data_IF_313840817167
#
_entry.id   IF_313840817167
#
_cell.length_a   1.000
_cell.length_b   1.000
_cell.length_c   1.000
_cell.angle_alpha   90.00
_cell.angle_beta   90.00
_cell.angle_gamma   90.00
#
_symmetry.space_group_name_H-M   'P 1'
#
loop_
_entity.id
_entity.type
_entity.pdbx_description
1 polymer ?
#
# COMPACT_ATOMS: atom_id res chain seq x y z
N UNK A 1 -3.09 -29.23 11.77
CA UNK A 1 -4.36 -28.47 12.60
C UNK A 1 -5.09 -29.30 13.94
N UNK A 2 -4.05 -29.98 14.71
CA UNK A 2 -4.79 -31.21 15.37
C UNK A 2 -4.58 -31.20 16.84
N UNK A 3 -4.06 -29.69 17.54
CA UNK A 3 -4.32 -30.05 18.70
C UNK A 3 -4.67 -28.19 19.14
N UNK A 4 -5.99 -27.88 19.26
CA UNK A 4 -6.84 -26.58 20.07
C UNK A 4 -6.97 -26.89 21.44
N UNK A 5 -6.22 -25.85 22.11
CA UNK A 5 -6.60 -26.29 23.70
C UNK A 5 -7.34 -25.25 24.37
N UNK A 6 -8.09 -24.30 23.06
CA UNK A 6 -9.42 -23.66 23.71
C UNK A 6 -10.66 -24.08 22.45
N UNK A 7 -12.26 -23.44 22.88
CA UNK A 7 -13.32 -23.67 22.18
C UNK A 7 -13.27 -22.54 20.89
N UNK A 8 -12.05 -21.86 21.07
CA UNK A 8 -11.89 -21.04 19.66
C UNK A 8 -11.19 -21.44 18.69
N UNK A 9 -11.48 -20.40 17.72
CA UNK A 9 -10.67 -21.11 16.26
C UNK A 9 -9.05 -21.55 16.53
N UNK A 10 -8.88 -22.57 16.07
CA UNK A 10 -7.64 -23.62 16.19
C UNK A 10 -6.97 -22.44 14.88
N UNK A 11 -7.13 -20.81 14.57
CA UNK A 11 -6.30 -20.25 13.83
C UNK A 11 -5.12 -19.44 15.11
N UNK A 12 -6.13 -19.59 16.08
CA UNK A 12 -5.21 -18.26 17.14
C UNK A 12 -4.48 -19.20 18.16
N UNK A 13 -5.37 -20.77 18.72
CA UNK A 13 -5.13 -21.14 20.23
C UNK A 13 -4.84 -22.53 19.70
N UNK A 14 -3.80 -22.89 18.88
CA UNK A 14 -3.50 -23.85 18.03
C UNK A 14 -2.21 -24.21 17.77
N UNK A 15 -1.32 -25.25 17.32
CA UNK A 15 0.02 -25.62 16.88
C UNK A 15 -0.06 -24.95 15.57
N UNK A 16 0.74 -24.45 14.63
CA UNK A 16 1.16 -24.23 13.19
C UNK A 16 1.86 -25.22 13.02
N UNK A 17 1.24 -25.95 11.87
CA UNK A 17 2.03 -27.16 11.12
C UNK A 17 3.44 -28.08 12.23
N UNK A 18 2.94 -27.77 13.49
CA UNK A 18 3.64 -28.93 14.38
C UNK A 18 4.90 -28.30 15.10
N UNK A 19 4.52 -27.06 15.00
CA UNK A 19 5.24 -25.84 15.90
C UNK A 19 4.04 -25.46 17.13
N UNK A 20 4.93 -25.89 18.56
CA UNK A 20 4.00 -25.26 19.42
C UNK A 20 3.76 -24.02 19.48
N UNK A 21 2.09 -23.64 20.03
CA UNK A 21 1.45 -22.44 20.19
C UNK A 21 1.97 -21.54 21.31
N UNK A 22 2.81 -20.17 21.39
CA UNK A 22 2.60 -20.14 22.51
C UNK A 22 1.59 -18.99 23.15
N UNK A 23 1.32 -19.25 24.31
CA UNK A 23 -0.48 -18.69 24.35
C UNK A 23 -0.43 -17.24 24.62
N UNK A 24 -0.47 -16.08 23.82
CA UNK A 24 0.14 -14.62 23.69
C UNK A 24 -1.27 -13.89 24.32
N UNK A 25 -2.12 -14.34 24.63
CA UNK A 25 -3.16 -13.78 25.62
C UNK A 25 -2.69 -13.39 27.26
N UNK A 26 -1.69 -13.87 27.50
CA UNK A 26 -0.60 -14.40 28.36
C UNK A 26 0.25 -13.71 28.85
N UNK A 27 0.39 -12.53 30.52
CA UNK A 27 1.11 -11.27 30.70
C UNK A 27 2.53 -11.71 30.55
N UNK A 28 2.90 -12.95 31.11
CA UNK A 28 4.34 -14.03 31.72
C UNK A 28 4.33 -14.04 29.45
N UNK A 29 3.53 -14.36 28.67
CA UNK A 29 4.24 -14.18 27.23
C UNK A 29 4.61 -13.03 26.89
N UNK A 30 3.28 -12.10 26.55
CA UNK A 30 4.07 -11.35 25.99
C UNK A 30 5.23 -10.15 26.77
N UNK A 31 5.06 -10.25 27.57
CA UNK A 31 6.25 -9.15 28.39
C UNK A 31 7.68 -10.01 28.14
N UNK A 32 7.58 -11.31 28.07
CA UNK A 32 8.78 -11.72 28.03
C UNK A 32 9.06 -11.67 26.39
N UNK A 33 8.05 -11.70 25.47
CA UNK A 33 8.65 -11.15 24.32
C UNK A 33 9.28 -9.91 24.18
N UNK A 34 8.27 -8.94 24.62
CA UNK A 34 8.72 -7.71 24.77
C UNK A 34 10.32 -7.27 25.02
N UNK A 35 10.38 -8.46 26.45
CA UNK A 35 11.84 -8.18 26.85
C UNK A 35 13.37 -8.84 25.98
N UNK A 36 12.61 -9.91 25.41
CA UNK A 36 13.60 -10.56 24.23
C UNK A 36 13.82 -9.84 23.12
N UNK A 37 12.58 -9.31 22.33
CA UNK A 37 12.74 -8.16 21.18
C UNK A 37 13.58 -6.47 21.47
N UNK A 38 13.18 -6.16 22.74
CA UNK A 38 13.99 -5.14 23.58
C UNK A 38 14.83 -5.34 23.23
N UNK A 39 16.11 -6.55 24.06
CA UNK A 39 17.23 -6.44 23.87
C UNK A 39 17.95 -6.56 22.76
N UNK A 40 17.24 -7.22 21.88
CA UNK A 40 17.86 -6.60 20.32
C UNK A 40 17.76 -5.68 19.83
N UNK A 41 16.78 -4.62 20.09
CA UNK A 41 17.14 -3.07 19.89
C UNK A 41 18.04 -2.43 20.38
N UNK A 42 18.41 -2.46 22.06
CA UNK A 42 18.89 -2.14 22.86
C UNK A 42 20.89 -2.74 22.12
N UNK A 43 20.57 -4.05 21.90
CA UNK A 43 22.39 -4.35 21.79
C UNK A 43 22.54 -4.69 20.27
N UNK A 44 21.43 -4.02 18.91
CA UNK A 44 21.64 -4.25 17.81
C UNK A 44 21.01 -3.03 17.02
N UNK A 45 20.46 -1.98 17.97
CA UNK A 45 20.13 -0.88 17.14
C UNK A 45 19.07 -1.07 16.26
N UNK A 46 18.18 -2.26 16.42
CA UNK A 46 16.96 -2.44 15.27
C UNK A 46 15.96 -1.15 15.19
N UNK A 47 15.41 -0.80 13.95
CA UNK A 47 14.70 -0.11 13.90
C UNK A 47 13.26 -0.10 13.53
N UNK A 48 13.01 -1.68 13.50
CA UNK A 48 11.93 -1.91 13.09
C UNK A 48 11.66 -3.75 13.11
N UNK A 49 10.52 -4.09 13.34
CA UNK A 49 9.85 -5.34 13.19
C UNK A 49 9.38 -6.05 12.13
N UNK A 50 9.58 -7.14 11.61
CA UNK A 50 8.12 -7.90 10.75
C UNK A 50 7.82 -8.73 11.63
N UNK A 51 6.76 -9.04 11.86
CA UNK A 51 5.92 -9.88 12.77
C UNK A 51 5.90 -11.34 12.06
N UNK A 52 6.43 -12.35 12.07
CA UNK A 52 5.70 -13.68 11.51
C UNK A 52 4.24 -14.10 11.92
N UNK A 53 3.23 -14.45 11.06
CA UNK A 53 2.30 -14.85 11.56
C UNK A 53 1.43 -14.55 12.06
N UNK A 54 1.24 -12.69 11.58
CA UNK A 54 0.68 -12.20 13.36
C UNK A 54 -0.90 -12.74 12.93
N UNK A 55 -1.56 -13.17 12.20
CA UNK A 55 -2.88 -13.50 11.62
C UNK A 55 -3.08 -14.79 13.27
N UNK A 56 -2.14 -15.19 13.84
CA UNK A 56 -2.06 -16.20 14.79
C UNK A 56 -1.81 -16.14 16.13
N UNK A 57 -1.84 -14.36 16.53
CA UNK A 57 -1.93 -13.90 17.55
C UNK A 57 -3.33 -13.85 18.63
N UNK A 58 -2.83 -13.58 19.58
CA UNK A 58 -4.26 -12.58 20.56
C UNK A 58 -4.76 -11.16 19.96
N UNK A 59 -6.00 -10.64 19.89
CA UNK A 59 -6.55 -9.79 19.37
C UNK A 59 -5.86 -8.65 20.22
N UNK A 60 -5.31 -8.81 21.30
CA UNK A 60 -5.03 -8.05 22.62
C UNK A 60 -3.60 -7.75 22.15
N UNK A 61 -3.19 -8.88 21.47
CA UNK A 61 -0.99 -8.94 21.62
C UNK A 61 -0.23 -7.75 21.55
N UNK A 62 -0.97 -7.11 20.18
CA UNK A 62 -0.23 -5.75 19.48
C UNK A 62 -0.49 -4.84 20.71
N UNK A 63 -1.77 -4.65 20.87
CA UNK A 63 -2.30 -3.44 22.10
C UNK A 63 -1.39 -3.59 23.41
N UNK A 64 -0.77 -4.58 23.93
CA UNK A 64 0.03 -5.05 25.10
C UNK A 64 1.63 -4.79 24.94
N UNK A 65 2.02 -5.60 23.88
CA UNK A 65 3.26 -5.60 23.27
C UNK A 65 3.93 -4.40 22.62
N UNK A 66 3.53 -3.61 21.75
CA UNK A 66 3.83 -2.73 21.00
C UNK A 66 4.22 -1.23 21.85
N UNK A 67 3.19 -1.37 22.39
CA UNK A 67 3.81 -0.14 23.81
C UNK A 67 4.97 -0.26 24.18
N UNK A 68 5.24 -1.15 24.45
CA UNK A 68 6.68 -1.71 25.40
C UNK A 68 8.00 -1.44 24.73
N UNK A 69 7.68 -2.01 23.03
CA UNK A 69 8.72 -2.12 22.16
C UNK A 69 9.21 -0.76 21.88
N UNK A 70 8.07 0.30 21.57
CA UNK A 70 8.26 1.44 21.02
C UNK A 70 8.96 2.81 22.23
N UNK A 71 8.48 1.92 23.63
CA UNK A 71 9.40 2.76 24.66
C UNK A 71 10.14 2.45 24.42
N UNK A 72 10.99 1.36 24.66
CA UNK A 72 12.17 0.76 24.72
C UNK A 72 13.34 0.98 23.33
N UNK A 73 12.26 1.51 22.33
CA UNK A 73 13.42 1.82 21.07
C UNK A 73 13.24 3.61 21.39
N UNK A 74 12.40 4.22 21.54
CA UNK A 74 12.11 5.96 22.18
C UNK A 74 13.66 5.91 22.90
N UNK A 75 13.19 4.67 24.51
CA UNK A 75 14.83 5.24 25.25
C UNK A 75 16.55 5.01 24.68
N UNK A 76 16.30 4.00 23.47
CA UNK A 76 17.41 3.59 22.68
C UNK A 76 17.16 4.48 21.77
N UNK A 77 16.78 5.78 21.45
CA UNK A 77 17.66 6.88 20.93
C UNK A 77 16.82 6.51 19.01
N UNK A 78 16.10 5.55 19.12
CA UNK A 78 15.45 5.20 18.07
C UNK A 78 13.66 5.67 17.31
N UNK A 79 13.81 6.88 17.23
CA UNK A 79 12.41 7.25 16.47
C UNK A 79 11.74 6.48 15.08
N UNK A 80 10.52 6.43 15.61
CA UNK A 80 9.78 6.19 14.37
C UNK A 80 9.81 4.63 14.03
N UNK A 81 10.11 3.94 15.51
CA UNK A 81 9.71 2.17 14.93
C UNK A 81 9.09 1.65 14.58
N UNK A 82 8.96 0.73 13.54
CA UNK A 82 8.05 0.27 12.43
C UNK A 82 7.65 -1.35 12.49
N UNK A 83 6.95 -1.58 13.12
CA UNK A 83 5.90 -3.05 13.46
C UNK A 83 5.00 -3.27 12.26
N UNK A 84 5.66 -4.43 11.43
CA UNK A 84 4.48 -4.71 10.77
C UNK A 84 4.29 -5.99 10.87
N UNK A 85 3.07 -6.52 10.95
CA UNK A 85 2.51 -8.09 10.90
C UNK A 85 2.49 -8.70 9.70
N UNK A 86 2.81 -10.05 9.62
CA UNK A 86 2.33 -10.89 8.56
C UNK A 86 0.87 -11.22 8.88
N UNK A 87 -0.34 -10.76 8.13
CA UNK A 87 -1.64 -10.92 8.10
C UNK A 87 -1.90 -11.15 6.96
N UNK A 88 -2.22 -12.57 6.58
CA UNK A 88 -2.09 -13.54 4.98
C UNK A 88 -3.65 -13.16 5.22
N UNK A 89 -3.91 -12.25 4.49
CA UNK A 89 -5.56 -12.19 4.24
C UNK A 89 -5.55 -11.06 2.85
N UNK A 90 -6.20 -11.36 2.08
CA UNK A 90 -6.33 -10.73 0.62
C UNK A 90 -7.02 -9.59 0.55
N UNK A 91 -8.05 -9.66 1.44
CA UNK A 91 -9.38 -8.92 1.25
C UNK A 91 -9.19 -7.73 2.37
N UNK A 92 -9.03 -6.45 1.61
CA UNK A 92 -8.64 -5.08 2.45
C UNK A 92 -9.95 -5.32 3.67
N UNK A 93 -10.98 -5.68 4.03
CA UNK A 93 -11.84 -5.86 4.89
C UNK A 93 -11.78 -6.53 6.15
N UNK A 94 -10.95 -7.49 5.53
CA UNK A 94 -10.85 -8.52 6.56
C UNK A 94 -9.13 -8.02 6.93
N UNK A 95 -8.29 -7.49 6.96
CA UNK A 95 -7.19 -7.21 6.78
C UNK A 95 -7.09 -5.64 7.76
N UNK A 96 -8.33 -4.83 7.55
CA UNK A 96 -8.24 -4.04 8.29
C UNK A 96 -8.61 -4.03 10.07
N UNK A 97 -9.37 -4.84 10.76
CA UNK A 97 -9.59 -5.01 11.91
C UNK A 97 -7.92 -5.22 12.79
N UNK A 98 -7.29 -6.05 11.96
CA UNK A 98 -5.59 -5.92 12.68
C UNK A 98 -5.02 -4.69 12.75
N UNK A 99 -5.30 -3.99 12.15
CA UNK A 99 -4.73 -2.41 12.28
C UNK A 99 -5.51 -1.68 12.89
N UNK A 100 -7.26 -1.74 12.69
CA UNK A 100 -8.15 -0.33 13.40
C UNK A 100 -8.30 -1.03 14.94
N UNK A 101 -8.67 -2.18 15.21
CA UNK A 101 -9.13 -2.68 15.88
C UNK A 101 -8.06 -3.43 17.12
N UNK A 102 -7.00 -4.43 17.01
CA UNK A 102 -5.87 -5.09 17.46
C UNK A 102 -4.77 -4.11 17.71
N UNK A 103 -4.47 -3.03 16.73
CA UNK A 103 -3.85 -1.87 16.85
C UNK A 103 -2.47 -1.67 16.77
N UNK A 104 -2.39 -3.06 15.45
CA UNK A 104 -1.09 -3.38 14.81
C UNK A 104 -0.69 -2.15 14.10
N UNK A 105 0.52 -1.51 14.20
CA UNK A 105 1.04 -0.11 13.52
C UNK A 105 0.84 -0.39 12.00
N UNK A 106 0.97 -1.66 11.10
CA UNK A 106 0.92 -1.70 10.03
C UNK A 106 1.01 -3.62 9.67
N UNK A 107 0.82 -4.24 8.37
CA UNK A 107 0.39 -5.11 7.88
C UNK A 107 1.05 -5.02 6.26
N UNK A 108 1.53 -6.16 6.11
CA UNK A 108 2.04 -6.93 4.83
C UNK A 108 0.90 -6.57 3.79
N UNK A 109 0.68 -5.79 2.84
CA UNK A 109 -0.61 -5.44 2.27
C UNK A 109 -0.72 -6.52 1.02
N UNK A 110 -1.17 -7.40 1.41
CA UNK A 110 -1.55 -8.86 0.74
C UNK A 110 -2.78 -8.31 -0.69
N UNK A 111 -3.83 -7.50 -0.01
CA UNK A 111 -5.14 -6.73 -0.86
C UNK A 111 -3.78 -6.51 -2.44
N UNK A 112 -3.12 -5.04 -1.62
CA UNK A 112 -2.59 -4.76 -2.82
C UNK A 112 -1.65 -5.82 -3.67
N UNK A 113 -0.97 -6.52 -3.26
CA UNK A 113 -0.22 -7.71 -3.95
C UNK A 113 -0.96 -8.38 -4.84
N UNK A 114 -2.17 -9.09 -4.69
CA UNK A 114 -2.93 -9.66 -5.34
C UNK A 114 -3.04 -8.98 -6.87
N UNK A 115 -3.66 -7.68 -6.49
CA UNK A 115 -4.70 -7.00 -7.30
C UNK A 115 -3.38 -5.97 -8.44
N UNK A 116 -2.15 -5.91 -7.92
CA UNK A 116 -1.21 -5.40 -8.67
C UNK A 116 -0.58 -6.74 -9.67
N UNK A 117 -0.26 -7.56 -8.72
CA UNK A 117 0.40 -8.93 -9.87
C UNK A 117 -0.36 -9.19 -11.18
N UNK A 118 -2.46 -9.37 -10.90
CA UNK A 118 -3.11 -9.11 -11.43
C UNK A 118 -2.79 -8.38 -12.67
N UNK A 119 -3.18 -6.98 -12.55
CA UNK A 119 -3.42 -6.03 -13.04
C UNK A 119 -1.89 -6.16 -14.05
N UNK A 120 -0.47 -6.31 -13.65
CA UNK A 120 0.32 -5.89 -14.45
C UNK A 120 0.52 -7.63 -15.57
N UNK A 121 0.02 -8.03 -15.21
CA UNK A 121 -0.49 -9.77 -15.94
C UNK A 121 -1.49 -9.79 -17.23
N UNK A 122 -2.18 -8.38 -17.08
CA UNK A 122 -3.49 -8.17 -17.85
C UNK A 122 -4.66 -9.45 -17.53
N UNK A 123 -4.40 -9.87 -16.14
CA UNK A 123 -5.89 -10.55 -16.03
C UNK A 123 -6.76 -10.09 -15.14
N UNK A 124 -6.55 -8.66 -14.88
CA UNK A 124 -7.12 -7.64 -14.07
C UNK A 124 -7.26 -6.16 -15.20
N UNK A 125 -8.22 -5.37 -14.81
CA UNK A 125 -8.53 -3.93 -15.60
C UNK A 125 -8.38 -3.13 -14.32
N UNK A 126 -8.31 -1.67 -14.54
CA UNK A 126 -7.81 -0.65 -14.06
C UNK A 126 -9.09 -0.67 -12.75
N UNK A 127 -10.31 -0.68 -13.17
CA UNK A 127 -11.27 -0.53 -12.37
C UNK A 127 -11.15 -1.73 -10.82
N UNK A 128 -10.36 -2.58 -11.38
CA UNK A 128 -9.58 -3.36 -9.84
C UNK A 128 -8.97 -2.87 -8.88
N UNK A 129 -7.67 -1.92 -9.59
CA UNK A 129 -7.03 -1.44 -8.75
C UNK A 129 -7.83 0.03 -8.26
N UNK A 130 -9.07 0.70 -8.84
CA UNK A 130 -9.70 1.54 -8.42
C UNK A 130 -10.28 1.09 -7.14
N UNK A 131 -10.87 0.19 -7.40
CA UNK A 131 -12.18 -0.76 -5.97
C UNK A 131 -10.67 -0.42 -5.07
N UNK A 132 -9.71 -1.17 -5.03
CA UNK A 132 -8.72 -1.63 -4.18
C UNK A 132 -8.04 -0.42 -3.19
N UNK A 133 -7.78 0.56 -4.42
CA UNK A 133 -7.95 2.19 -3.48
C UNK A 133 -8.67 2.71 -2.85
N UNK A 134 -10.04 1.80 -3.17
CA UNK A 134 -10.90 3.05 -2.69
C UNK A 134 -11.31 2.71 -0.92
N UNK A 135 -10.73 1.23 -0.77
CA UNK A 135 -10.79 0.51 0.35
C UNK A 135 -9.82 1.06 1.49
N UNK A 136 -8.98 2.04 1.21
CA UNK A 136 -7.93 2.82 2.05
C UNK A 136 -8.34 3.24 3.16
N UNK A 137 -9.50 3.81 3.06
CA UNK A 137 -9.99 5.11 4.13
C UNK A 137 -10.66 4.07 5.19
N UNK A 138 -10.75 2.77 4.82
CA UNK A 138 -11.03 1.83 6.16
C UNK A 138 -10.10 1.64 7.38
N UNK A 139 -8.49 1.89 6.62
CA UNK A 139 -7.62 1.71 7.47
C UNK A 139 -7.52 3.57 7.96
N UNK A 140 -8.05 4.84 7.75
CA UNK A 140 -7.83 5.50 8.01
C UNK A 140 -8.18 6.25 9.34
N UNK A 141 -7.06 6.38 10.54
CA UNK A 141 -7.66 6.73 11.45
C UNK A 141 -6.46 8.05 12.01
N UNK A 142 -6.97 8.68 13.54
CA UNK A 142 -5.98 9.50 14.47
C UNK A 142 -4.70 8.99 13.69
N UNK A 143 -4.16 7.82 14.09
CA UNK A 143 -2.92 7.43 14.39
C UNK A 143 -2.42 5.84 12.81
N UNK A 144 -3.22 6.21 11.60
CA UNK A 144 -3.24 5.10 10.81
C UNK A 144 -3.79 5.70 9.29
N UNK A 145 -3.06 5.14 8.57
CA UNK A 145 -3.55 4.71 6.83
C UNK A 145 -2.91 3.86 6.31
N UNK A 146 -3.49 3.47 5.17
CA UNK A 146 -3.40 2.64 4.62
C UNK A 146 -2.04 3.42 3.73
N UNK A 147 -1.38 4.50 3.87
CA UNK A 147 -0.12 4.63 2.99
C UNK A 147 1.24 4.28 4.03
N UNK A 148 0.99 3.65 4.94
CA UNK A 148 1.77 2.70 5.92
C UNK A 148 1.89 1.51 5.78
N UNK A 149 1.36 0.58 5.10
CA UNK A 149 1.60 -0.42 4.79
C UNK A 149 2.59 -0.98 3.77
N UNK A 150 3.16 -1.98 4.09
CA UNK A 150 3.99 -3.11 3.80
C UNK A 150 3.76 -3.21 2.15
N UNK A 151 3.58 -2.73 0.67
CA UNK A 151 3.41 -3.45 -0.21
C UNK A 151 4.52 -4.35 -1.11
N UNK A 152 4.10 -5.08 -1.53
CA UNK A 152 5.07 -6.38 -2.49
C UNK A 152 4.44 -6.82 -3.42
N UNK A 153 5.10 -7.27 -4.51
CA UNK A 153 4.57 -8.40 -5.45
C UNK A 153 4.89 -9.53 -5.22
N UNK A 154 5.75 -10.05 -4.31
CA UNK A 154 6.26 -10.82 -4.32
C UNK A 154 7.04 -11.47 -3.05
N UNK A 155 6.94 -12.84 -2.43
CA UNK A 155 7.69 -13.45 -0.96
C UNK A 155 8.27 -14.37 -1.07
N UNK A 156 9.09 -14.98 -0.28
CA UNK A 156 9.89 -16.15 0.18
C UNK A 156 8.16 -17.19 0.25
N UNK A 157 7.03 -17.06 0.26
CA UNK A 157 6.21 -18.37 0.51
C UNK A 157 5.07 -18.04 -0.48
N UNK A 158 4.41 -17.07 -0.81
CA UNK A 158 3.61 -17.06 -2.27
C UNK A 158 4.63 -17.38 -3.44
N UNK A 159 5.67 -17.21 -3.47
CA UNK A 159 6.59 -17.12 -4.67
C UNK A 159 7.44 -15.75 -5.06
N UNK A 160 7.88 -15.68 -6.24
CA UNK A 160 8.49 -14.72 -6.57
C UNK A 160 7.51 -14.00 -7.59
N UNK A 161 7.81 -12.04 -7.60
CA UNK A 161 6.88 -11.39 -8.52
C UNK A 161 6.98 -11.91 -10.02
N UNK A 162 7.97 -12.06 -10.20
CA UNK A 162 8.16 -12.73 -11.85
C UNK A 162 7.18 -13.97 -11.54
N UNK A 163 7.66 -14.98 -10.42
CA UNK A 163 7.04 -16.49 -11.36
C UNK A 163 5.35 -16.06 -11.37
N UNK A 164 4.87 -15.43 -10.07
CA UNK A 164 3.41 -15.15 -9.95
C UNK A 164 3.08 -13.97 -11.03
N UNK A 165 3.81 -13.42 -11.72
CA UNK A 165 3.06 -12.25 -13.20
C UNK A 165 3.63 -13.49 -14.42
N UNK A 166 4.13 -14.10 -14.50
CA UNK A 166 4.23 -15.00 -15.58
C UNK A 166 3.71 -16.54 -15.59
N UNK A 167 3.01 -17.08 -14.25
CA UNK A 167 2.09 -18.14 -14.47
C UNK A 167 0.62 -17.87 -14.83
N UNK A 168 0.33 -16.53 -14.62
CA UNK A 168 -1.05 -16.12 -14.81
C UNK A 168 -1.85 -16.24 -16.07
N UNK A 169 -0.52 -16.35 -17.39
CA UNK A 169 -1.03 -16.40 -18.97
C UNK A 169 0.53 -16.66 -19.76
N UNK A 170 0.02 -17.11 -20.78
CA UNK A 170 1.75 -17.53 -21.68
C UNK A 170 1.74 -16.18 -22.27
N UNK A 171 2.64 -15.89 -21.62
CA UNK A 171 3.40 -14.75 -22.21
C UNK A 171 4.13 -14.43 -23.69
N UNK A 172 3.51 -13.69 -24.45
CA UNK A 172 4.77 -13.43 -25.94
C UNK A 172 5.94 -12.67 -25.82
N UNK A 173 7.01 -13.57 -26.66
CA UNK A 173 8.28 -12.85 -26.38
C UNK A 173 8.61 -11.59 -25.86
N UNK A 174 9.53 -11.15 -24.89
CA UNK A 174 9.57 -10.06 -23.99
C UNK A 174 8.32 -9.04 -23.36
N UNK A 175 7.27 -9.81 -23.47
CA UNK A 175 6.14 -9.14 -22.72
C UNK A 175 6.03 -9.43 -21.40
N UNK A 176 6.71 -10.51 -20.94
CA UNK A 176 6.98 -10.37 -19.31
C UNK A 176 7.76 -9.58 -18.75
N UNK A 177 9.30 -9.04 -19.32
CA UNK A 177 9.54 -7.88 -18.87
C UNK A 177 9.36 -6.58 -18.54
N UNK A 178 8.03 -6.34 -19.52
CA UNK A 178 7.45 -4.90 -19.58
C UNK A 178 6.32 -5.00 -18.69
N UNK A 179 5.71 -6.75 -18.00
CA UNK A 179 4.83 -6.55 -17.15
C UNK A 179 5.78 -6.22 -16.16
N UNK A 180 6.55 -7.03 -15.76
CA UNK A 180 7.25 -7.01 -14.79
C UNK A 180 7.98 -5.22 -14.21
N UNK A 181 8.32 -4.46 -14.66
CA UNK A 181 8.06 -3.49 -15.48
C UNK A 181 6.92 -2.42 -14.70
N UNK A 182 6.11 -3.17 -15.44
CA UNK A 182 4.99 -2.31 -15.04
C UNK A 182 4.37 -2.47 -13.64
N UNK A 183 5.00 -3.83 -13.37
CA UNK A 183 4.39 -3.75 -11.20
C UNK A 183 5.09 -3.37 -10.85
N UNK A 184 6.68 -3.18 -10.70
CA UNK A 184 7.27 -2.12 -10.69
C UNK A 184 6.98 -0.95 -10.37
N UNK A 185 6.71 -0.50 -11.22
CA UNK A 185 6.51 1.17 -11.55
C UNK A 185 5.22 1.23 -10.60
N UNK A 186 3.94 0.27 -10.86
CA UNK A 186 2.66 0.24 -9.55
C UNK A 186 3.35 0.24 -8.28
N UNK A 187 4.30 -0.76 -7.69
CA UNK A 187 4.59 -1.15 -6.40
C UNK A 187 5.53 0.76 -6.01
N UNK A 188 6.51 1.18 -6.73
CA UNK A 188 6.91 2.01 -6.01
C UNK A 188 6.25 3.26 -6.19
N UNK A 189 5.47 3.80 -7.30
CA UNK A 189 4.84 4.73 -6.98
C UNK A 189 3.80 5.16 -6.67
N UNK A 190 2.66 4.18 -6.59
CA UNK A 190 1.34 3.95 -5.58
C UNK A 190 2.25 4.69 -4.40
N UNK A 191 0.73 4.33 -3.54
CA UNK A 191 0.79 4.74 -1.75
C UNK A 191 1.46 3.20 -1.75
N UNK A 192 2.29 3.76 0.03
CA UNK A 192 2.51 2.34 0.74
C UNK A 192 4.29 2.44 0.46
N UNK A 193 4.61 1.05 1.37
CA UNK A 193 6.14 0.97 1.93
C UNK A 193 6.25 0.30 1.03
N UNK A 194 7.00 0.29 -0.20
CA UNK A 194 7.26 -0.81 -1.38
C UNK A 194 8.85 -1.92 -0.94
N UNK A 195 8.70 -2.97 -0.86
CA UNK A 195 9.62 -4.17 -0.33
C UNK A 195 9.69 -4.81 -1.81
N UNK A 196 10.83 -5.35 -2.12
CA UNK A 196 11.52 -6.03 -3.15
C UNK A 196 11.94 -7.05 -2.81
N UNK A 197 11.26 -8.18 -3.21
CA UNK A 197 12.44 -9.91 -2.78
C UNK A 197 13.30 -9.88 -3.24
N UNK A 198 14.49 -10.43 -2.76
CA UNK A 198 15.86 -10.59 -3.12
C UNK A 198 15.78 -11.03 -4.64
N UNK A 199 16.30 -11.21 -5.80
CA UNK A 199 16.34 -11.69 -6.62
C UNK A 199 15.61 -11.24 -8.37
N UNK A 200 14.33 -10.37 -7.54
CA UNK A 200 12.63 -10.51 -7.99
C UNK A 200 14.33 -9.31 -9.30
N UNK A 201 15.00 -8.39 -8.98
CA UNK A 201 15.84 -7.00 -9.49
C UNK A 201 16.68 -8.11 -10.74
N UNK A 202 17.12 -8.99 -10.62
CA UNK A 202 18.28 -9.96 -11.38
C UNK A 202 16.90 -10.99 -12.18
N UNK A 203 15.77 -11.06 -11.93
CA UNK A 203 15.31 -11.49 -12.66
C UNK A 203 14.96 -13.18 -12.69
N UNK A 204 15.57 -13.32 -11.48
CA UNK A 204 14.86 -14.93 -11.17
C UNK A 204 13.51 -15.28 -11.31
N UNK A 205 12.83 -16.01 -12.52
CA UNK A 205 12.11 -16.23 -12.29
C UNK A 205 10.56 -17.26 -11.83
N UNK A 206 12.04 -18.38 -10.75
CA UNK A 206 10.98 -19.49 -10.38
C UNK A 206 10.54 -20.65 -10.95
N UNK A 207 10.44 -21.69 -10.30
CA UNK A 207 10.05 -22.83 -10.98
C UNK A 207 9.09 -23.97 -10.29
N UNK A 208 8.63 -24.65 -10.75
CA UNK A 208 7.48 -25.65 -9.85
C UNK A 208 6.06 -25.15 -9.58
N UNK A 209 6.24 -25.18 -8.14
CA UNK A 209 4.73 -24.60 -7.49
C UNK A 209 4.95 -23.08 -7.51
N UNK A 210 6.41 -22.76 -7.34
CA UNK A 210 6.87 -21.23 -6.88
C UNK A 210 7.09 -20.59 -6.17
N UNK A 211 6.58 -22.24 -4.33
CA UNK A 211 6.42 -21.57 -3.35
C UNK A 211 7.46 -22.10 -2.27
N UNK A 212 7.94 -21.33 -1.08
CA UNK A 212 8.81 -21.91 -0.33
C UNK A 212 10.30 -22.24 -0.99
N UNK A 213 10.70 -23.65 -0.75
CA UNK A 213 12.17 -23.86 -1.42
C UNK A 213 12.23 -23.40 -2.82
N UNK A 214 11.14 -23.54 -3.74
CA UNK A 214 11.20 -22.74 -5.02
C UNK A 214 10.68 -20.84 -5.35
N UNK A 215 11.17 -20.64 -4.01
CA UNK A 215 10.22 -18.86 -4.05
C UNK A 215 12.22 -18.62 -3.28
N UNK A 216 13.22 -19.55 -3.07
CA UNK A 216 14.49 -19.26 -2.29
C UNK A 216 15.63 -19.75 -2.62
N UNK A 217 15.83 -19.82 -4.11
CA UNK A 217 16.86 -19.57 -5.15
C UNK A 217 18.16 -18.98 -4.08
N UNK A 218 19.29 -19.68 -4.36
CA UNK A 218 20.37 -18.29 -4.11
C UNK A 218 20.67 -17.63 -5.10
N UNK A 219 21.27 -16.55 -4.27
CA UNK A 219 21.74 -15.41 -5.35
C UNK A 219 23.51 -15.57 -5.54
N UNK A 220 23.92 -16.23 -4.64
CA UNK A 220 25.39 -16.91 -4.55
C UNK A 220 25.73 -18.01 -5.59
N UNK A 221 26.73 -18.57 -5.94
CA UNK A 221 26.93 -19.94 -6.66
C UNK A 221 26.19 -20.97 -6.10
N UNK A 222 25.42 -21.51 -6.81
CA UNK A 222 24.51 -22.72 -6.79
C UNK A 222 25.04 -24.31 -7.23
N UNK A 223 24.59 -24.91 -6.05
CA UNK A 223 24.73 -26.53 -6.32
C UNK A 223 23.73 -27.30 -6.66
N UNK A 224 22.44 -26.45 -6.36
CA UNK A 224 21.08 -27.06 -6.59
C UNK A 224 20.99 -27.43 -8.51
N UNK A 225 20.99 -28.23 -8.79
CA UNK A 225 20.78 -28.57 -10.37
C UNK A 225 19.99 -27.72 -11.17
N UNK A 226 18.40 -27.85 -10.16
CA UNK A 226 17.30 -27.05 -10.90
C UNK A 226 17.29 -25.52 -11.51
N UNK A 227 18.33 -24.73 -9.95
CA UNK A 227 18.51 -23.46 -10.39
C UNK A 227 19.24 -23.15 -11.30
N UNK A 228 20.50 -24.12 -11.20
CA UNK A 228 21.15 -23.61 -12.76
C UNK A 228 20.81 -23.98 -13.97
N UNK A 229 19.59 -24.23 -13.90
CA UNK A 229 18.94 -24.00 -15.37
C UNK A 229 18.00 -23.49 -15.34
N UNK A 230 17.10 -22.55 -14.13
CA UNK A 230 15.95 -22.00 -14.19
C UNK A 230 15.50 -20.73 -14.88
N UNK A 231 15.01 -20.64 -15.82
CA UNK A 231 14.78 -19.52 -16.71
C UNK A 231 14.54 -18.12 -15.93
N UNK A 232 15.09 -16.68 -16.77
CA UNK A 232 15.07 -15.51 -16.16
C UNK A 232 14.64 -14.70 -16.75
N UNK A 233 13.48 -14.22 -16.13
CA UNK A 233 12.91 -13.14 -17.01
C UNK A 233 13.80 -12.47 -18.25
N UNK A 234 14.47 -12.05 -18.14
CA UNK A 234 15.60 -11.44 -19.25
C UNK A 234 17.13 -12.76 -19.41
N UNK A 235 17.51 -13.20 -20.09
CA UNK A 235 18.81 -13.56 -20.69
C UNK A 235 18.53 -15.39 -20.09
N UNK A 236 19.88 -15.82 -20.36
CA UNK A 236 20.32 -17.08 -20.05
C UNK A 236 20.24 -17.41 -18.53
N UNK A 237 19.91 -18.74 -18.05
CA UNK A 237 19.82 -19.45 -16.68
C UNK A 237 21.11 -19.08 -16.08
N UNK A 238 21.32 -19.09 -15.04
CA UNK A 238 22.88 -18.41 -14.18
C UNK A 238 23.85 -19.39 -13.99
N UNK A 239 23.53 -21.00 -14.37
CA UNK A 239 24.27 -21.89 -14.50
C UNK A 239 24.78 -22.05 -13.36
N UNK A 240 26.30 -22.55 -13.24
CA UNK A 240 26.99 -22.20 -11.62
C UNK A 240 27.63 -20.95 -11.40
N UNK A 241 26.64 -20.02 -11.96
CA UNK A 241 27.77 -18.50 -11.57
C UNK A 241 26.75 -17.67 -10.61
N UNK A 242 27.35 -16.84 -9.97
CA UNK A 242 26.47 -15.36 -9.01
C UNK A 242 25.88 -14.63 -9.54
N UNK A 243 24.34 -14.69 -9.49
CA UNK A 243 23.18 -13.98 -9.79
C UNK A 243 23.62 -12.47 -9.65
N UNK A 244 24.40 -12.19 -8.65
CA UNK A 244 24.51 -10.73 -8.48
C UNK A 244 25.83 -10.30 -9.86
N UNK A 245 26.41 -10.79 -10.59
CA UNK A 245 27.15 -10.49 -11.69
C UNK A 245 26.21 -9.52 -12.58
N UNK A 246 25.03 -9.88 -12.83
CA UNK A 246 23.72 -9.45 -13.76
C UNK A 246 23.19 -7.97 -13.37
N UNK A 247 23.48 -8.30 -11.81
CA UNK A 247 22.45 -6.53 -11.52
C UNK A 247 22.62 -5.44 -11.76
N UNK A 248 23.49 -4.67 -12.39
CA UNK A 248 23.69 -3.25 -12.43
C UNK A 248 23.25 -3.57 -14.19
N UNK A 249 23.32 -4.75 -14.78
CA UNK A 249 23.46 -4.80 -16.10
C UNK A 249 22.00 -4.84 -16.62
N UNK A 250 21.10 -5.85 -15.34
CA UNK A 250 19.57 -6.29 -15.97
C UNK A 250 18.20 -4.91 -15.73
N UNK A 251 17.52 -5.20 -17.11
CA UNK A 251 17.06 -4.54 -17.16
C UNK A 251 16.10 -4.14 -15.87
N UNK A 252 16.01 -5.15 -15.30
CA UNK A 252 14.69 -5.10 -14.28
C UNK A 252 15.09 -3.77 -12.69
N UNK A 253 16.57 -4.79 -12.53
CA UNK A 253 17.33 -3.85 -11.82
C UNK A 253 17.55 -2.53 -11.92
N UNK A 254 17.88 -1.85 -13.68
CA UNK A 254 18.15 -0.61 -14.00
C UNK A 254 16.53 0.22 -13.44
N UNK A 255 15.44 -0.22 -14.05
CA UNK A 255 14.07 0.30 -13.90
C UNK A 255 13.83 0.34 -12.17
N UNK A 256 14.11 -0.29 -11.48
CA UNK A 256 14.09 -0.40 -10.10
C UNK A 256 15.16 1.28 -9.35
N UNK A 257 16.03 1.30 -10.02
CA UNK A 257 17.15 2.22 -9.51
C UNK A 257 16.56 3.42 -9.89
N UNK A 258 15.84 3.62 -11.63
CA UNK A 258 15.53 4.33 -12.18
C UNK A 258 14.26 5.23 -10.94
N UNK A 259 13.15 4.18 -10.83
CA UNK A 259 12.14 4.75 -10.00
C UNK A 259 12.43 5.00 -8.23
N UNK A 260 14.10 4.18 -7.97
CA UNK A 260 14.18 5.05 -6.82
C UNK A 260 14.82 6.25 -6.40
N UNK A 261 15.37 6.32 -7.75
CA UNK A 261 15.94 7.79 -8.25
C UNK A 261 14.94 9.33 -8.67
N UNK A 262 13.57 8.28 -8.79
CA UNK A 262 12.31 9.39 -9.13
C UNK A 262 11.83 9.52 -7.29
N UNK A 263 11.96 8.49 -6.48
CA UNK A 263 11.42 8.71 -5.49
C UNK A 263 11.81 9.46 -4.74
N UNK A 264 13.37 9.81 -4.63
CA UNK A 264 14.78 10.61 -3.81
C UNK A 264 14.52 11.75 -4.32
N UNK A 265 14.41 11.98 -5.65
CA UNK A 265 14.56 13.27 -6.17
C UNK A 265 12.61 14.36 -6.25
N UNK A 266 12.08 13.61 -5.81
CA UNK A 266 10.35 13.87 -5.92
C UNK A 266 9.58 13.25 -4.62
N UNK A 267 9.81 13.42 -3.84
CA UNK A 267 9.54 12.70 -3.01
C UNK A 267 8.30 12.98 -2.54
N UNK A 268 7.35 13.69 -3.28
CA UNK A 268 6.06 13.28 -3.56
C UNK A 268 5.31 11.55 -4.37
N UNK A 269 6.10 11.15 -5.05
CA UNK A 269 6.29 10.02 -6.02
C UNK A 269 5.85 9.07 -4.54
N UNK A 270 7.06 9.00 -3.57
CA UNK A 270 7.05 8.10 -2.41
C UNK A 270 6.16 7.69 -1.99
N UNK A 271 5.40 9.10 -0.88
CA UNK A 271 4.00 8.08 0.01
C UNK A 271 3.61 9.64 0.20
N UNK A 272 3.71 10.45 -0.65
CA UNK A 272 2.28 11.44 -0.46
C UNK A 272 0.97 11.35 -0.96
N UNK A 273 0.28 12.59 -0.82
CA UNK A 273 -0.93 11.92 -1.42
C UNK A 273 -1.02 11.32 -2.29
N UNK A 274 -1.85 10.71 -2.90
CA UNK A 274 -2.38 9.77 -3.98
C UNK A 274 -4.11 10.14 -4.92
N UNK A 275 -4.13 10.67 -5.78
CA UNK A 275 -5.67 11.26 -6.10
C UNK A 275 -5.81 10.25 -7.75
N UNK A 276 -6.33 9.14 -7.60
CA UNK A 276 -7.18 8.40 -8.83
C UNK A 276 -7.60 9.46 -9.49
N UNK A 277 -7.22 9.35 -11.16
CA UNK A 277 -7.82 9.97 -11.88
C UNK A 277 -8.39 9.41 -13.28
N UNK A 278 -8.37 8.47 -13.49
CA UNK A 278 -8.54 7.35 -14.42
C UNK A 278 -8.29 5.57 -14.41
N UNK A 279 -9.59 5.54 -14.26
CA UNK A 279 -9.05 3.95 -14.22
C UNK A 279 -10.11 3.14 -15.29
N UNK A 280 -9.88 2.72 -16.37
CA UNK A 280 -10.78 2.35 -17.55
C UNK A 280 -10.30 1.27 -18.78
N UNK A 281 -10.45 0.33 -18.45
CA UNK A 281 -10.00 -0.98 -19.37
C UNK A 281 -8.44 -0.96 -18.50
N UNK A 282 -7.58 -0.76 -19.95
CA UNK A 282 -6.68 -1.33 -19.31
C UNK A 282 -5.25 -0.11 -18.63
N UNK A 283 -6.34 1.33 -18.72
CA UNK A 283 -5.10 2.26 -18.57
C UNK A 283 -5.70 2.68 -17.23
N UNK A 284 -4.58 2.84 -15.64
CA UNK A 284 -5.11 3.21 -14.42
C UNK A 284 -4.21 4.77 -14.67
N UNK A 285 -4.48 5.69 -13.83
CA UNK A 285 -3.76 6.84 -13.93
C UNK A 285 -4.11 7.34 -12.50
N UNK A 286 -3.18 7.73 -11.78
CA UNK A 286 -3.68 9.09 -10.65
C UNK A 286 -2.34 9.69 -10.56
N UNK A 287 -2.95 10.90 -9.77
CA UNK A 287 -1.95 12.26 -9.55
C UNK A 287 -1.34 12.00 -7.77
N UNK A 288 0.24 12.12 -8.05
CA UNK A 288 0.08 12.72 -6.70
C UNK A 288 0.82 13.65 -6.44
N UNK A 289 0.14 14.66 -5.12
CA UNK A 289 0.98 15.87 -5.02
C UNK A 289 2.21 16.10 -4.01
N UNK A 290 2.82 16.71 -4.37
CA UNK A 290 4.16 17.56 -3.86
C UNK A 290 3.14 18.51 -2.86
N UNK A 291 3.50 18.79 -1.63
CA UNK A 291 2.62 19.81 -0.60
C UNK A 291 3.11 20.47 -0.40
N UNK A 292 4.89 20.62 -0.51
CA UNK A 292 5.94 21.64 -0.34
C UNK A 292 5.74 22.43 -1.65
N UNK A 293 5.58 21.39 -2.73
CA UNK A 293 6.21 22.55 -4.15
C UNK A 293 4.67 22.97 -4.87
N UNK A 294 3.36 22.54 -4.41
CA UNK A 294 2.11 22.68 -4.47
C UNK A 294 1.99 22.41 -5.97
N UNK A 295 2.67 21.03 -6.38
CA UNK A 295 2.89 20.92 -7.37
C UNK A 295 2.44 19.49 -7.90
N UNK A 296 1.70 18.47 -8.38
CA UNK A 296 1.22 17.91 -9.32
C UNK A 296 2.30 17.13 -9.88
N UNK A 297 1.99 15.71 -10.05
CA UNK A 297 2.95 14.48 -10.75
C UNK A 297 1.74 13.79 -11.39
N UNK A 298 1.66 12.80 -12.28
CA UNK A 298 0.60 12.12 -13.16
C UNK A 298 1.57 11.32 -13.41
N UNK A 299 0.91 9.67 -12.98
CA UNK A 299 1.38 8.40 -12.68
C UNK A 299 0.66 7.88 -13.89
N UNK A 300 1.01 7.19 -15.06
CA UNK A 300 -0.39 6.75 -15.92
C UNK A 300 0.54 4.96 -16.29
N UNK A 301 -0.14 3.98 -15.99
CA UNK A 301 -0.03 2.64 -16.57
C UNK A 301 -0.85 2.33 -17.83
N UNK A 302 -0.21 1.09 -18.66
CA UNK A 302 -1.43 0.75 -19.63
C UNK A 302 -0.71 -1.05 -19.93
N UNK A 303 -1.64 -2.00 -19.32
CA UNK A 303 -1.54 -3.28 -18.74
C UNK A 303 -1.63 -3.68 -20.08
N UNK A 304 -2.18 -3.14 -21.14
CA UNK A 304 -2.69 -4.14 -22.53
C UNK A 304 -1.41 -3.93 -23.39
N UNK A 305 -1.25 -4.57 -24.27
CA UNK A 305 -0.07 -4.87 -25.37
C UNK A 305 -0.88 -4.26 -26.31
N UNK A 306 -1.70 -3.39 -26.47
CA UNK A 306 -2.06 -1.84 -27.51
C UNK A 306 -1.74 -1.02 -26.56
N UNK A 307 -1.20 -0.06 -27.87
CA UNK A 307 -1.07 1.69 -27.49
C UNK A 307 -2.68 1.80 -27.36
N UNK A 308 -2.83 3.03 -26.18
CA UNK A 308 -3.99 3.25 -25.49
C UNK A 308 -4.13 5.27 -25.99
N UNK A 309 -5.00 5.71 -26.41
CA UNK A 309 -5.08 7.46 -26.13
C UNK A 309 -6.16 7.21 -25.17
N UNK A 310 -6.52 7.94 -24.44
CA UNK A 310 -7.07 8.44 -22.87
C UNK A 310 -6.74 9.70 -22.59
N UNK A 311 -8.13 10.62 -21.98
CA UNK A 311 -8.00 12.01 -21.51
C UNK A 311 -8.45 11.59 -20.13
N UNK A 312 -7.14 12.46 -19.43
CA UNK A 312 -7.23 12.26 -18.11
C UNK A 312 -7.69 13.96 -17.35
N UNK A 313 -8.22 13.55 -16.39
CA UNK A 313 -8.37 15.30 -15.47
C UNK A 313 -7.01 15.20 -14.52
N UNK A 314 -6.66 16.52 -14.66
CA UNK A 314 -5.28 17.25 -13.92
C UNK A 314 -6.10 18.47 -13.45
N UNK A 315 -5.41 18.42 -11.70
CA UNK A 315 -5.16 19.48 -11.38
C UNK A 315 -4.18 20.62 -11.36
N UNK A 316 -3.89 20.63 -12.76
CA UNK A 316 -2.69 21.31 -13.62
C UNK A 316 -2.89 21.43 -14.97
N UNK A 317 -3.68 22.88 -15.42
CA UNK A 317 -3.16 22.91 -16.79
C UNK A 317 -2.33 23.90 -17.04
N UNK A 318 -1.67 23.62 -18.23
CA UNK A 318 -0.14 24.14 -18.58
C UNK A 318 0.99 22.85 -19.24
N UNK A 319 2.36 23.12 -18.89
CA UNK A 319 3.00 22.13 -19.86
C UNK A 319 3.55 20.96 -18.54
N UNK A 320 4.15 20.38 -18.95
CA UNK A 320 4.56 19.09 -18.08
C UNK A 320 5.29 18.29 -19.14
N UNK A 321 6.13 17.72 -18.13
CA UNK A 321 7.63 16.37 -18.44
C UNK A 321 7.49 15.23 -18.10
N UNK A 322 7.57 14.29 -18.91
CA UNK A 322 7.98 13.17 -18.49
C UNK A 322 8.90 13.22 -18.12
N UNK A 323 9.60 12.48 -16.80
CA UNK A 323 10.20 12.17 -16.12
C UNK A 323 11.14 11.22 -16.71
N UNK A 324 10.46 10.31 -18.00
CA UNK A 324 11.62 8.68 -17.95
C UNK A 324 12.14 9.21 -19.45
N UNK A 325 10.73 9.83 -20.13
CA UNK A 325 11.53 9.77 -21.53
C UNK A 325 11.88 11.34 -21.95
N UNK A 326 11.45 12.34 -20.82
CA UNK A 326 12.02 13.45 -21.95
C UNK A 326 10.93 14.64 -21.98
N UNK A 327 9.90 13.74 -22.99
CA UNK A 327 8.80 14.25 -23.64
C UNK A 327 8.02 15.49 -23.32
N UNK A 328 7.43 16.55 -23.36
CA UNK A 328 6.65 17.47 -22.99
C UNK A 328 5.11 17.16 -23.58
N UNK A 329 4.57 17.35 -22.28
CA UNK A 329 2.92 17.39 -22.85
C UNK A 329 2.07 18.63 -22.20
N UNK A 330 1.02 18.97 -23.28
CA UNK A 330 0.06 20.56 -22.05
C UNK A 330 -1.17 19.86 -21.53
N UNK A 331 -1.44 20.20 -20.48
CA UNK A 331 -3.09 19.97 -20.06
C UNK A 331 -3.68 21.33 -20.44
N UNK A 332 -5.00 21.19 -21.35
CA UNK A 332 -5.95 22.15 -21.02
C UNK A 332 -7.05 22.24 -20.27
N UNK A 333 -7.29 23.11 -19.35
CA UNK A 333 -8.57 23.46 -18.50
C UNK A 333 -8.37 21.80 -17.87
N UNK A 334 -7.47 21.63 -17.43
CA UNK A 334 -7.49 20.27 -16.48
C UNK A 334 -7.82 19.10 -16.82
N UNK A 335 -7.41 18.94 -18.72
CA UNK A 335 -7.48 18.02 -18.97
C UNK A 335 -6.34 17.45 -20.32
N UNK A 336 -5.04 16.38 -19.85
CA UNK A 336 -4.41 16.03 -20.58
C UNK A 336 -4.43 14.91 -21.52
N UNK A 337 -4.21 14.88 -23.05
CA UNK A 337 -4.57 13.59 -23.57
C UNK A 337 -3.21 12.78 -23.83
N UNK A 338 -3.15 11.43 -23.46
CA UNK A 338 -2.00 11.27 -23.41
C UNK A 338 -2.35 9.97 -24.83
N UNK A 339 -1.29 9.37 -25.33
CA UNK A 339 -1.22 8.79 -26.11
C UNK A 339 -0.14 7.66 -25.73
N UNK A 340 -0.30 6.54 -24.54
CA UNK A 340 0.21 5.61 -24.22
C UNK A 340 0.37 4.49 -25.05
N UNK A 341 2.12 3.70 -25.22
CA UNK A 341 2.17 2.18 -25.68
C UNK A 341 1.66 1.12 -25.20
N UNK A 342 1.51 0.17 -25.59
CA UNK A 342 1.39 -1.02 -24.93
C UNK A 342 2.42 -1.65 -23.85
N UNK A 343 1.86 -2.18 -22.66
CA UNK A 343 2.41 -2.53 -21.53
C UNK A 343 3.43 -1.70 -20.70
N UNK A 344 3.23 -0.34 -21.12
CA UNK A 344 4.06 0.72 -20.50
C UNK A 344 3.56 1.81 -18.91
N UNK A 345 4.68 2.60 -19.14
CA UNK A 345 4.04 3.57 -18.10
C UNK A 345 4.48 4.90 -18.45
N UNK A 346 4.12 5.94 -18.09
CA UNK A 346 4.70 7.64 -18.11
C UNK A 346 4.41 8.12 -16.73
N UNK A 347 5.41 9.16 -16.80
CA UNK A 347 5.58 9.90 -15.18
C UNK A 347 5.94 11.34 -15.30
N UNK A 348 4.59 12.15 -15.35
CA UNK A 348 4.91 13.23 -15.74
C UNK A 348 4.89 14.28 -14.35
N UNK A 349 5.76 15.16 -14.59
CA UNK A 349 5.43 16.63 -13.53
C UNK A 349 5.35 17.45 -13.76
N UNK A 350 4.04 18.44 -13.79
CA UNK A 350 3.93 19.84 -14.27
C UNK A 350 4.54 20.39 -13.99
N UNK A 351 5.22 21.51 -14.94
CA UNK A 351 6.04 22.64 -14.48
C UNK A 351 5.22 24.00 -14.01
N UNK A 352 4.13 23.99 -13.88
CA UNK A 352 3.63 25.11 -12.89
C UNK A 352 3.36 24.12 -11.66
N UNK A 353 3.07 25.46 -10.91
CA UNK A 353 1.72 25.49 -9.57
C UNK A 353 0.62 24.44 -10.05
N UNK A 354 -0.52 23.87 -8.97
CA UNK A 354 -1.32 23.07 -9.26
C UNK A 354 -2.63 24.29 -9.23
N UNK A 355 -3.37 24.68 -10.66
CA UNK A 355 -4.29 25.71 -10.95
C UNK A 355 -5.48 25.80 -11.14
N UNK A 356 -5.96 24.16 -10.99
CA UNK A 356 -7.32 23.78 -11.11
C UNK A 356 -8.22 23.82 -9.83
N UNK A 357 -8.24 25.13 -9.14
CA UNK A 357 -8.51 24.97 -7.55
C UNK A 357 -10.00 24.94 -7.33
N UNK A 358 -11.35 25.09 -7.94
CA UNK A 358 -12.48 24.89 -7.84
C UNK A 358 -12.68 23.92 -6.76
N UNK A 359 -13.52 23.99 -6.14
CA UNK A 359 -13.85 23.26 -5.15
C UNK A 359 -15.23 23.69 -4.79
N UNK A 360 -16.47 22.23 -5.26
CA UNK A 360 -17.49 22.60 -4.67
C UNK A 360 -17.79 21.56 -3.29
N UNK A 361 -18.75 22.15 -2.08
CA UNK A 361 -18.43 21.21 -0.83
C UNK A 361 -20.10 20.85 -0.86
N UNK A 362 -20.51 19.83 -0.55
CA UNK A 362 -21.56 19.12 -0.82
C UNK A 362 -21.93 18.99 0.41
N UNK A 363 -22.98 17.79 1.00
CA UNK A 363 -23.64 17.19 2.01
C UNK A 363 -22.18 16.49 2.70
N UNK A 364 -22.00 16.86 4.27
CA UNK A 364 -21.64 15.79 4.96
C UNK A 364 -22.67 14.84 5.61
N UNK A 365 -22.09 13.22 5.31
CA UNK A 365 -23.27 12.36 6.05
C UNK A 365 -22.96 11.23 6.88
N UNK A 366 -23.60 10.54 7.52
CA UNK A 366 -23.19 9.32 7.98
C UNK A 366 -23.81 8.49 7.68
N UNK A 367 -23.88 6.72 7.72
CA UNK A 367 -24.35 5.89 7.45
C UNK A 367 -23.73 4.41 8.20
N UNK A 368 -24.50 3.38 8.65
CA UNK A 368 -23.79 2.18 8.87
C UNK A 368 -23.65 1.65 7.55
N UNK A 369 -21.95 0.91 7.28
CA UNK A 369 -21.51 0.25 6.56
C UNK A 369 -21.81 -1.10 6.92
N UNK A 370 -22.36 -1.77 5.86
CA UNK A 370 -22.47 -3.00 5.78
C UNK A 370 -21.75 -4.35 5.98
N UNK A 371 -20.48 -3.24 5.03
CA UNK A 371 -19.26 -4.39 5.20
C UNK A 371 -18.45 -4.37 6.26
N UNK A 372 -17.84 -3.65 7.41
CA UNK A 372 -17.46 -3.33 8.60
C UNK A 372 -18.09 -3.12 9.84
N UNK A 373 -19.42 -3.43 9.60
CA UNK A 373 -19.86 -2.57 10.99
C UNK A 373 -20.21 -1.47 11.27
N UNK A 374 -19.25 -0.51 10.98
CA UNK A 374 -18.74 1.09 11.25
C UNK A 374 -19.73 1.88 10.40
N UNK A 375 -19.20 3.25 11.09
CA UNK A 375 -20.07 4.10 10.57
C UNK A 375 -19.00 4.72 9.55
N UNK A 376 -19.88 4.77 8.07
CA UNK A 376 -19.14 5.41 7.25
C UNK A 376 -19.39 7.12 7.16
N UNK A 377 -18.46 8.34 7.31
CA UNK A 377 -19.18 9.56 7.22
C UNK A 377 -18.52 9.82 5.97
N UNK A 378 -18.97 9.83 5.19
CA UNK A 378 -18.68 10.84 3.95
C UNK A 378 -18.86 12.41 3.57
N UNK A 379 -17.57 12.84 3.22
CA UNK A 379 -17.87 14.37 2.82
C UNK A 379 -17.97 14.12 0.83
N UNK A 380 -19.27 14.63 0.60
CA UNK A 380 -19.06 14.95 -0.91
C UNK A 380 -18.38 16.57 -1.45
N UNK A 381 -17.48 16.07 -2.48
CA UNK A 381 -17.10 17.16 -3.14
C UNK A 381 -16.49 17.43 -4.19
N UNK A 382 -16.66 18.26 -5.08
CA UNK A 382 -16.63 18.28 -6.65
C UNK A 382 -15.70 18.84 -6.70
N UNK A 383 -14.51 18.46 -7.08
CA UNK A 383 -13.13 19.52 -7.66
C UNK A 383 -12.17 18.66 -8.97
N UNK A 384 -11.07 18.86 -9.21
CA UNK A 384 -10.46 18.43 -10.01
C UNK A 384 -9.03 18.88 -9.28
N UNK A 385 -9.01 19.66 -8.15
CA UNK A 385 -7.49 19.65 -6.99
C UNK A 385 -7.46 18.53 -6.36
N UNK A 386 -6.20 18.45 -5.82
CA UNK A 386 -5.44 17.78 -4.61
C UNK A 386 -5.67 17.95 -3.51
N UNK A 387 -7.32 18.10 -3.16
CA UNK A 387 -7.92 18.66 -1.64
C UNK A 387 -7.51 17.62 -0.90
N UNK A 388 -7.07 17.67 0.20
CA UNK A 388 -7.17 16.91 1.70
C UNK A 388 -8.75 17.45 2.42
N UNK A 389 -9.22 15.82 2.63
CA UNK A 389 -10.56 16.14 3.86
C UNK A 389 -9.94 16.03 5.78
N UNK A 390 -9.84 16.94 6.54
CA UNK A 390 -10.06 16.40 8.24
C UNK A 390 -11.62 16.14 8.39
N UNK A 391 -11.37 14.91 8.81
CA UNK A 391 -12.64 14.74 10.14
C UNK A 391 -12.43 14.94 11.54
N UNK A 392 -12.87 14.99 11.96
CA UNK A 392 -13.53 15.09 13.83
C UNK A 392 -14.59 15.05 14.68
N UNK A 393 -14.25 14.09 15.45
CA UNK A 393 -15.46 13.66 16.25
C UNK A 393 -15.35 14.33 18.04
N UNK A 394 -16.59 14.54 18.30
CA UNK A 394 -16.60 14.41 20.01
C UNK A 394 -18.12 13.91 20.37
N UNK A 395 -18.22 13.36 21.44
CA UNK A 395 -19.42 13.09 22.32
C UNK A 395 -19.94 14.45 22.99
N UNK A 396 -21.44 14.74 22.50
CA UNK A 396 -22.12 15.44 23.41
C UNK A 396 -21.79 16.58 24.37
N UNK A 397 -21.23 15.77 25.47
CA UNK A 397 -20.52 15.88 26.94
C UNK A 397 -19.46 16.68 26.42
N UNK A 398 -18.79 16.01 25.22
CA UNK A 398 -17.01 16.64 25.72
C UNK A 398 -16.93 17.78 24.66
N UNK A 399 -16.49 19.21 25.33
CA UNK A 399 -16.23 20.33 24.54
C UNK A 399 -15.20 20.32 23.59
N UNK A 400 -14.05 19.19 23.48
CA UNK A 400 -12.93 18.93 22.45
C UNK A 400 -13.04 18.69 21.52
N UNK A 401 -12.75 18.52 20.92
CA UNK A 401 -12.88 17.39 19.29
C UNK A 401 -11.70 16.97 19.25
N UNK A 402 -11.91 15.55 18.79
CA UNK A 402 -10.54 14.76 18.66
C UNK A 402 -10.86 14.22 17.22
N UNK A 403 -9.46 14.36 16.05
CA UNK A 403 -9.51 13.82 14.86
C UNK A 403 -9.78 12.16 14.62
N UNK A 404 -10.77 11.86 13.72
CA UNK A 404 -10.93 10.74 13.37
C UNK A 404 -9.66 10.41 11.89
N UNK A 405 -9.10 11.31 11.50
CA UNK A 405 -8.13 10.88 10.50
C UNK A 405 -8.31 12.27 9.56
N UNK A 406 -7.21 11.89 8.44
CA UNK A 406 -7.24 12.91 7.25
C UNK A 406 -7.45 12.22 6.22
N UNK A 407 -8.50 12.53 5.04
CA UNK A 407 -8.38 11.94 3.79
C UNK A 407 -7.77 12.17 2.90
N UNK A 408 -6.65 11.84 2.63
CA UNK A 408 -5.68 12.27 0.84
C UNK A 408 -6.88 11.88 -0.37
N UNK A 409 -7.92 11.42 0.01
CA UNK A 409 -7.80 10.94 -1.48
C UNK A 409 -10.08 11.03 -2.00
N UNK A 410 -10.35 12.00 -2.76
CA UNK A 410 -11.66 11.91 -3.30
C UNK A 410 -12.34 10.18 -3.85
N UNK A 411 -13.32 9.98 -3.66
CA UNK A 411 -14.47 10.80 -2.38
C UNK A 411 -14.06 10.72 -1.47
N UNK A 412 -14.25 11.51 -0.15
CA UNK A 412 -13.51 11.76 0.92
C UNK A 412 -14.50 10.84 2.34
N UNK A 413 -14.10 9.68 3.07
CA UNK A 413 -14.37 9.44 4.11
C UNK A 413 -13.38 8.75 5.38
N UNK A 414 -14.60 8.64 6.31
CA UNK A 414 -13.80 8.16 7.21
C UNK A 414 -14.79 7.27 8.05
N UNK A 415 -14.18 6.16 8.76
CA UNK A 415 -14.94 5.24 9.64
C UNK A 415 -15.05 5.30 10.83
N UNK A 416 -15.97 5.60 11.60
CA UNK A 416 -16.15 4.88 13.08
C UNK A 416 -16.44 4.18 13.72
N UNK A 417 -15.62 3.76 14.65
CA UNK A 417 -16.15 2.10 14.96
C UNK A 417 -16.89 1.68 16.32
N UNK A 418 -18.30 2.19 16.11
CA UNK A 418 -19.33 1.66 17.56
C UNK A 418 -18.97 1.22 18.80
N UNK A 419 -17.83 0.33 19.02
CA UNK A 419 -17.27 -0.31 20.44
C UNK A 419 -16.28 0.81 20.22
N UNK A 420 -15.56 2.31 19.68
CA UNK A 420 -14.80 3.31 20.41
C UNK A 420 -15.98 4.39 20.72
N UNK A 421 -16.82 4.35 19.75
CA UNK A 421 -18.10 5.71 19.92
C UNK A 421 -19.27 5.10 19.70
N UNK A 422 -20.17 5.25 20.93
CA UNK A 422 -21.57 5.19 21.01
C UNK A 422 -22.52 6.24 21.60
N UNK A 423 -23.61 6.12 21.26
CA UNK A 423 -24.32 7.11 21.45
C UNK A 423 -24.51 8.70 20.62
N UNK A 424 -25.06 9.42 21.14
CA UNK A 424 -24.98 10.72 20.76
C UNK A 424 -23.32 11.54 20.33
N UNK A 425 -23.55 11.78 18.82
CA UNK A 425 -22.17 12.26 18.59
C UNK A 425 -22.58 13.15 17.35
N UNK A 426 -21.39 14.01 17.49
CA UNK A 426 -21.27 15.35 16.64
C UNK A 426 -19.92 15.07 15.85
N UNK A 427 -19.86 15.43 14.56
CA UNK A 427 -18.40 15.04 13.43
C UNK A 427 -18.84 16.12 12.34
N UNK A 428 -17.43 16.44 11.90
CA UNK A 428 -17.51 17.43 10.98
C UNK A 428 -16.00 17.27 10.18
N UNK A 429 -16.78 17.74 9.38
CA UNK A 429 -15.33 17.75 8.30
C UNK A 429 -14.80 19.35 7.25
N UNK A 430 -13.38 19.67 7.73
CA UNK A 430 -12.85 20.52 6.52
C UNK A 430 -12.27 19.90 5.49
N UNK A 431 -12.12 21.03 4.51
CA UNK A 431 -11.17 20.28 3.01
C UNK A 431 -10.50 21.34 3.15
N UNK A 432 -8.90 21.02 3.05
CA UNK A 432 -7.93 21.81 2.46
C UNK A 432 -7.29 21.73 1.21
N UNK A 433 -7.78 22.90 0.33
CA UNK A 433 -7.11 23.26 -0.77
C UNK A 433 -5.62 22.47 -0.84
N UNK A 434 -4.72 22.85 -2.36
CA UNK A 434 -3.77 22.65 -2.98
C UNK A 434 -3.20 23.50 -2.00
N UNK A 435 -3.60 24.89 -2.07
CA UNK A 435 -2.82 26.05 -1.11
C UNK A 435 -2.79 26.35 0.16
N UNK A 436 -3.21 25.24 0.31
CA UNK A 436 -3.58 25.27 2.09
C UNK A 436 -4.97 26.54 2.51
N UNK A 437 -5.68 26.16 1.82
CA UNK A 437 -6.80 27.37 1.79
C UNK A 437 -8.00 26.61 2.58
N UNK A 438 -8.58 26.44 3.71
CA UNK A 438 -9.17 25.97 4.52
C UNK A 438 -10.92 26.39 4.16
N UNK A 439 -11.69 25.95 3.24
CA UNK A 439 -12.98 25.73 2.90
C UNK A 439 -14.28 25.60 4.52
N UNK A 440 -15.48 26.14 4.04
CA UNK A 440 -16.75 25.66 4.82
C UNK A 440 -16.52 24.70 6.08
N UNK A 441 -16.16 24.47 6.72
CA UNK A 441 -16.77 23.45 7.68
C UNK A 441 -18.23 22.65 7.71
N UNK A 442 -18.18 21.52 7.68
CA UNK A 442 -19.77 20.60 7.29
C UNK A 442 -19.78 19.90 8.65
N UNK A 443 -21.18 20.34 9.41
CA UNK A 443 -21.31 19.28 11.07
C UNK A 443 -22.37 19.09 10.79
N UNK A 444 -22.60 17.78 11.00
CA UNK A 444 -23.75 16.60 11.76
C UNK A 444 -23.81 15.91 12.98
N UNK A 445 -25.35 16.09 13.86
CA UNK A 445 -24.84 14.77 14.79
C UNK A 445 -26.09 13.75 14.23
N UNK A 446 -25.28 12.46 14.76
CA UNK A 446 -26.82 11.18 14.56
C UNK A 446 -26.06 10.65 16.46
N UNK A 447 -26.70 9.25 16.42
CA UNK A 447 -26.62 8.46 17.32
C UNK A 447 -25.73 7.06 16.54
N UNK A 448 -24.82 6.70 17.12
CA UNK A 448 -23.86 5.33 16.94
C UNK A 448 -25.33 4.67 17.86
N UNK A 449 -25.44 3.38 17.17
CA UNK A 449 -26.20 2.90 18.22
C UNK A 449 -25.06 1.68 19.18
N UNK A 450 -25.41 1.79 20.80
CA UNK A 450 -24.86 0.59 21.30
C UNK A 450 -24.86 -0.77 20.83
N UNK A 451 -23.20 -0.99 20.23
CA UNK A 451 -23.16 -2.58 19.91
C UNK A 451 -24.14 -3.52 20.98
#
# INVERSE_FOLDING_TARGET
MNSCWSPGACVRDGDFFGLDDLATEKPEVYNGLAAIYGDWIEKYGFVGFRVDTARHLDDQFFKNWSPQINQIAEKSGIANFTIFGEVWEPSPIALMPYIRVNKMQSALDFPFQRVAVDYAASSSNASILKNLFAYDDYYTSATTSASNLVTFLGNHDMGRANFLIERVKINPPGQLLSRVKLANTLLYLSRGVPTVYYGDEVGILGSGNGRDQLARQDLFPTKVEIWKQEPRVTGKPVGSADSFVATFSNPIAKHLITLSELRKAHPALANEQMQIRYAKGSVFAFSKRAISEKREYLVVLNNSAKTSTVKISTATSGKWKDLISGKSFTSKSGELTLKLDGLSSAVLRAESEINQRGIKLGKLSAKEDFLSGFYNVTLKVESKDLAIAEFFIRTKSDSKWSTLGVDLNQPFNVFIDPKEYSGPIEVKASVIDSKGGKNELREIAFNIATP
#
